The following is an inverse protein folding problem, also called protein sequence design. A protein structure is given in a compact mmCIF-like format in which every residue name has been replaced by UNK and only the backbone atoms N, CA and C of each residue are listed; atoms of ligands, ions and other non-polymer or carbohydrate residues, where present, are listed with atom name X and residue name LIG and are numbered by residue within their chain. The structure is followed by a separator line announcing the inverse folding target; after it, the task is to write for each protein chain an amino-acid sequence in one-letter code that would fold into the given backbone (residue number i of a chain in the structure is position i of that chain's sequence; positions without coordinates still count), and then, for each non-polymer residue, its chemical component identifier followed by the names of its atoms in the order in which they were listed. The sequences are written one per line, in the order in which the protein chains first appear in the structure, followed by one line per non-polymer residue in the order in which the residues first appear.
data_IF_525366264657
#
_entry.id   IF_525366264657
#
_cell.length_a   1.000
_cell.length_b   1.000
_cell.length_c   1.000
_cell.angle_alpha   90.00
_cell.angle_beta   90.00
_cell.angle_gamma   90.00
#
_symmetry.space_group_name_H-M   'P 1'
#
loop_
_entity.id
_entity.type
_entity.pdbx_description
1 polymer ?
#
# COMPACT_ATOMS: atom_id res chain seq x y z
N UNK A 1 -36.84 -8.88 82.18
CA UNK A 1 -36.76 -7.64 81.53
C UNK A 1 -35.26 -7.46 81.09
N UNK A 2 -35.45 -8.25 79.84
CA UNK A 2 -33.82 -8.63 79.03
C UNK A 2 -33.39 -7.15 78.35
N UNK A 3 -32.44 -7.62 78.46
CA UNK A 3 -31.27 -6.13 77.76
C UNK A 3 -31.09 -7.07 76.09
N UNK A 4 -31.19 -6.60 75.30
CA UNK A 4 -30.73 -6.79 74.34
C UNK A 4 -29.31 -6.24 73.84
N UNK A 5 -28.58 -6.90 73.54
CA UNK A 5 -26.93 -6.51 73.01
C UNK A 5 -27.00 -6.24 71.69
N UNK A 6 -27.06 -5.28 71.03
CA UNK A 6 -26.64 -4.57 69.47
C UNK A 6 -25.37 -4.89 68.91
N UNK A 7 -24.98 -5.77 68.18
CA UNK A 7 -23.55 -6.27 68.00
C UNK A 7 -23.64 -5.01 66.49
N UNK A 8 -22.90 -4.14 66.31
CA UNK A 8 -22.79 -3.39 64.93
C UNK A 8 -21.12 -4.62 64.22
N UNK A 9 -21.32 -4.69 63.04
CA UNK A 9 -20.44 -5.45 62.57
C UNK A 9 -20.16 -4.11 61.82
N UNK A 10 -18.51 -3.39 61.79
CA UNK A 10 -17.46 -3.00 60.69
C UNK A 10 -17.39 -3.87 59.92
N UNK A 11 -18.03 -3.13 58.45
CA UNK A 11 -18.06 -4.38 57.16
C UNK A 11 -16.79 -3.34 56.87
N UNK A 12 -15.34 -3.63 56.91
CA UNK A 12 -14.03 -3.63 55.73
C UNK A 12 -14.32 -3.31 54.28
N UNK A 13 -15.12 -2.40 53.64
CA UNK A 13 -14.82 -2.65 52.02
C UNK A 13 -13.40 -2.19 51.50
N UNK A 14 -12.74 -3.32 51.45
CA UNK A 14 -11.50 -3.56 50.52
C UNK A 14 -11.55 -3.07 48.99
N UNK A 15 -11.44 -1.65 48.80
CA UNK A 15 -11.55 -1.68 47.34
C UNK A 15 -10.61 -1.54 46.12
N UNK A 16 -10.50 -2.87 45.83
CA UNK A 16 -9.64 -2.92 44.73
C UNK A 16 -9.56 -2.08 43.53
N UNK A 17 -8.87 -0.96 43.57
CA UNK A 17 -8.64 -0.17 42.38
C UNK A 17 -7.60 -1.33 41.42
N UNK A 18 -8.46 -1.65 40.32
CA UNK A 18 -7.71 -2.05 38.83
C UNK A 18 -7.26 -1.34 38.50
N UNK A 19 -6.15 -0.68 38.57
CA UNK A 19 -5.15 -0.19 37.57
C UNK A 19 -5.24 -0.42 36.53
N UNK A 20 -5.95 -0.23 35.37
CA UNK A 20 -5.88 -0.79 33.96
C UNK A 20 -4.58 -0.13 33.33
N UNK A 21 -3.36 -0.56 33.52
CA UNK A 21 -2.12 -0.41 32.81
C UNK A 21 -2.98 -0.03 31.27
N UNK A 22 -3.37 1.13 30.53
CA UNK A 22 -3.14 1.63 29.48
C UNK A 22 -1.40 1.20 28.57
N UNK A 23 -1.48 0.09 28.25
CA UNK A 23 -0.60 -0.09 27.07
C UNK A 23 0.00 1.11 26.25
N UNK A 24 0.18 1.44 26.50
CA UNK A 24 0.94 2.82 25.44
C UNK A 24 1.70 2.36 24.66
N UNK A 25 0.55 2.37 23.51
CA UNK A 25 1.42 1.83 21.84
C UNK A 25 1.86 2.81 21.26
N UNK A 26 3.50 2.55 21.58
CA UNK A 26 4.27 3.56 20.99
C UNK A 26 3.56 3.91 19.38
N UNK A 27 3.82 4.95 19.13
CA UNK A 27 3.77 5.22 17.53
C UNK A 27 4.57 4.25 16.91
N UNK A 28 4.05 3.55 15.18
CA UNK A 28 4.98 2.85 14.66
C UNK A 28 5.14 3.99 13.92
N UNK A 29 6.86 3.60 14.07
CA UNK A 29 7.56 4.25 13.40
C UNK A 29 8.00 3.71 11.81
N UNK A 30 7.92 4.99 10.84
CA UNK A 30 7.53 3.91 9.20
C UNK A 30 9.43 4.69 8.48
N UNK A 31 10.03 4.16 8.38
CA UNK A 31 11.26 4.80 7.56
C UNK A 31 11.08 5.66 6.26
N UNK A 32 11.38 6.99 6.09
CA UNK A 32 10.89 8.07 5.13
C UNK A 32 12.30 8.27 4.58
N UNK A 33 13.23 7.63 5.21
CA UNK A 33 14.94 7.99 3.88
C UNK A 33 15.44 6.73 3.80
N UNK A 34 15.87 6.37 2.39
CA UNK A 34 16.28 5.26 1.71
C UNK A 34 17.88 5.79 1.44
N UNK A 35 18.91 5.47 1.21
CA UNK A 35 20.24 5.15 0.53
C UNK A 35 20.30 5.06 -0.86
N UNK A 36 19.43 6.28 -1.55
CA UNK A 36 19.44 6.23 -3.17
C UNK A 36 20.86 6.38 -4.02
N UNK A 37 21.86 7.15 -3.05
CA UNK A 37 22.69 7.35 -3.65
C UNK A 37 23.93 5.60 -4.17
N UNK A 38 23.38 4.77 -3.63
CA UNK A 38 24.23 3.10 -3.65
C UNK A 38 23.55 3.27 -4.91
N UNK A 39 22.21 3.47 -5.33
CA UNK A 39 21.47 2.74 -6.71
C UNK A 39 21.75 3.12 -7.81
N UNK A 40 22.13 2.26 -8.55
CA UNK A 40 21.85 2.29 -10.22
C UNK A 40 20.57 1.86 -10.49
N UNK A 41 19.82 2.88 -10.62
CA UNK A 41 18.26 3.18 -11.12
C UNK A 41 18.03 2.37 -12.70
N UNK A 42 17.39 1.52 -13.02
CA UNK A 42 17.04 0.98 -14.37
C UNK A 42 15.32 1.28 -14.61
N UNK A 43 14.99 1.70 -15.76
CA UNK A 43 13.85 1.19 -16.02
C UNK A 43 12.61 0.35 -16.08
N UNK A 44 13.58 -1.17 -15.76
CA UNK A 44 13.15 -1.95 -16.25
C UNK A 44 14.20 -3.28 -15.19
N UNK A 45 13.21 -4.47 -14.78
CA UNK A 45 13.30 -5.06 -13.71
C UNK A 45 12.70 -5.91 -13.08
N UNK A 46 13.05 -7.07 -12.27
CA UNK A 46 11.84 -8.07 -11.08
C UNK A 46 12.44 -8.13 -10.31
N UNK A 47 11.51 -7.35 -9.32
CA UNK A 47 11.33 -7.61 -8.12
C UNK A 47 10.76 -8.97 -7.73
N UNK A 48 10.75 -9.72 -6.37
CA UNK A 48 10.56 -11.06 -6.30
C UNK A 48 8.28 -10.87 -6.48
N UNK A 49 8.44 -9.27 -6.15
CA UNK A 49 6.62 -9.20 -6.12
C UNK A 49 6.53 -8.27 -7.04
N UNK A 50 7.14 -7.86 -7.85
CA UNK A 50 6.93 -6.54 -8.34
C UNK A 50 7.52 -6.67 -10.03
N UNK A 51 6.89 -6.64 -11.19
CA UNK A 51 7.45 -6.95 -12.30
C UNK A 51 7.30 -5.75 -13.39
N UNK A 52 8.25 -4.86 -13.48
CA UNK A 52 8.70 -3.44 -13.91
C UNK A 52 9.17 -3.80 -15.44
N UNK A 53 8.56 -4.47 -15.97
CA UNK A 53 8.61 -4.36 -17.86
C UNK A 53 7.63 -4.50 -18.53
N UNK A 54 8.14 -3.87 -19.48
CA UNK A 54 7.62 -3.15 -20.26
C UNK A 54 6.10 -4.02 -21.36
N UNK A 55 5.05 -3.33 -21.10
CA UNK A 55 3.98 -4.67 -21.62
C UNK A 55 3.48 -5.99 -20.64
N UNK A 56 3.79 -5.89 -19.38
CA UNK A 56 3.64 -6.88 -18.59
C UNK A 56 2.25 -5.96 -18.12
N UNK A 57 1.07 -6.79 -17.57
CA UNK A 57 -0.34 -6.52 -17.10
C UNK A 57 -0.89 -7.46 -16.20
N UNK A 58 -1.42 -6.57 -15.50
CA UNK A 58 -2.46 -7.12 -14.39
C UNK A 58 -3.77 -6.42 -14.45
N UNK A 59 -5.08 -7.63 -14.26
CA UNK A 59 -6.38 -7.16 -14.20
C UNK A 59 -6.91 -7.77 -13.13
N UNK A 60 -7.26 -6.89 -12.09
CA UNK A 60 -7.89 -7.16 -10.77
C UNK A 60 -9.04 -6.75 -11.23
N UNK A 61 -10.65 -7.49 -10.50
CA UNK A 61 -11.58 -7.08 -10.69
C UNK A 61 -12.15 -7.78 -8.89
N UNK A 62 -13.54 -6.80 -8.66
CA UNK A 62 -14.41 -7.20 -7.40
C UNK A 62 -15.44 -6.15 -7.36
N UNK A 63 -15.66 -5.97 -6.05
CA UNK A 63 -16.82 -5.16 -5.71
C UNK A 63 -16.22 -4.15 -4.71
N UNK A 64 -16.62 -3.09 -4.86
CA UNK A 64 -16.24 -1.82 -3.58
C UNK A 64 -17.05 -1.15 -3.35
N UNK A 65 -17.87 -0.72 -2.12
CA UNK A 65 -19.14 -0.27 -1.54
C UNK A 65 -20.64 -0.84 -2.71
N UNK A 66 -20.08 -2.13 -2.75
CA UNK A 66 -21.90 -2.89 -3.64
C UNK A 66 -21.49 -2.60 -5.18
N UNK A 67 -20.47 -1.66 -5.41
CA UNK A 67 -20.48 -1.28 -7.01
C UNK A 67 -18.91 -2.37 -7.50
N UNK A 68 -19.45 -2.74 -8.84
CA UNK A 68 -18.43 -2.99 -9.86
C UNK A 68 -17.55 -2.92 -10.23
N UNK A 69 -15.89 -3.24 -9.31
CA UNK A 69 -15.14 -1.93 -9.36
C UNK A 69 -13.76 -3.03 -10.56
N UNK A 70 -12.86 -2.56 -11.41
CA UNK A 70 -11.87 -3.27 -12.23
C UNK A 70 -10.81 -2.13 -12.15
N UNK A 71 -9.85 -2.60 -11.95
CA UNK A 71 -8.36 -2.12 -11.55
C UNK A 71 -7.50 -2.96 -12.40
N UNK A 72 -6.62 -2.02 -14.03
CA UNK A 72 -5.79 -2.54 -15.12
C UNK A 72 -4.90 -1.91 -14.52
N UNK A 73 -3.65 -2.72 -14.21
CA UNK A 73 -2.17 -1.58 -14.01
C UNK A 73 -1.35 -2.27 -15.33
N UNK A 74 -0.66 -1.61 -15.95
CA UNK A 74 0.09 -1.67 -17.61
C UNK A 74 1.42 -1.14 -17.65
N UNK A 75 2.54 -2.12 -17.28
CA UNK A 75 3.54 -1.06 -17.37
C UNK A 75 4.07 -1.09 -18.80
N UNK A 76 3.59 0.26 -19.23
CA UNK A 76 3.51 0.89 -20.59
C UNK A 76 5.52 0.93 -20.90
N UNK A 77 5.58 1.32 -22.21
CA UNK A 77 6.92 1.24 -22.84
C UNK A 77 7.61 2.55 -22.85
N UNK A 78 6.70 3.70 -22.44
CA UNK A 78 6.95 4.52 -22.17
C UNK A 78 8.25 4.92 -20.27
N UNK A 79 8.50 6.30 -20.64
CA UNK A 79 9.65 6.48 -19.28
C UNK A 79 9.26 7.83 -18.99
N UNK A 80 9.27 8.32 -17.63
CA UNK A 80 9.90 9.90 -17.67
C UNK A 80 10.85 10.06 -16.74
N UNK A 81 11.66 11.28 -16.74
CA UNK A 81 12.48 11.62 -16.46
C UNK A 81 12.09 12.45 -14.92
N UNK A 82 12.24 12.42 -13.84
CA UNK A 82 11.95 12.97 -12.49
C UNK A 82 13.30 13.21 -12.05
N UNK A 83 13.37 14.37 -11.76
CA UNK A 83 14.79 15.07 -11.34
C UNK A 83 15.54 14.50 -11.98
N UNK A 84 16.80 13.20 -11.69
CA UNK A 84 17.84 12.96 -12.62
C UNK A 84 17.69 11.55 -12.88
N UNK A 85 16.79 11.02 -12.46
CA UNK A 85 16.20 9.72 -12.62
C UNK A 85 15.29 9.13 -13.99
N UNK A 86 15.69 8.64 -14.58
CA UNK A 86 14.88 8.04 -15.82
C UNK A 86 14.26 6.74 -15.06
N UNK A 87 12.92 7.01 -14.97
CA UNK A 87 11.58 6.04 -14.91
C UNK A 87 10.85 5.26 -15.49
N UNK A 88 10.31 4.01 -15.44
CA UNK A 88 9.16 3.72 -15.89
C UNK A 88 8.17 4.04 -15.66
N UNK A 89 7.17 4.57 -16.57
CA UNK A 89 6.14 4.56 -16.41
C UNK A 89 5.07 3.55 -16.14
N UNK A 90 4.08 3.38 -15.07
CA UNK A 90 3.38 2.40 -15.19
C UNK A 90 1.88 2.72 -14.78
N UNK A 91 0.78 2.70 -15.55
CA UNK A 91 -0.46 2.78 -15.52
C UNK A 91 -1.35 2.52 -14.41
N UNK A 92 -2.27 3.03 -13.84
CA UNK A 92 -3.43 1.82 -13.71
C UNK A 92 -4.77 2.91 -14.01
N UNK A 93 -5.71 1.89 -14.38
CA UNK A 93 -6.89 2.40 -14.91
C UNK A 93 -8.13 1.73 -13.96
N UNK A 94 -8.42 2.92 -13.45
CA UNK A 94 -9.44 2.52 -12.79
C UNK A 94 -11.10 2.43 -13.12
N UNK A 95 -11.68 1.25 -12.96
CA UNK A 95 -13.45 1.88 -13.61
C UNK A 95 -14.41 1.31 -12.29
N UNK A 96 -15.41 1.63 -12.64
CA UNK A 96 -16.48 1.43 -11.53
C UNK A 96 -17.89 1.34 -12.66
N UNK A 97 -18.33 0.59 -12.26
CA UNK A 97 -19.41 -0.15 -13.28
C UNK A 97 -19.15 -0.04 -15.06
N UNK A 98 -18.07 0.30 -15.49
CA UNK A 98 -17.37 0.03 -16.70
C UNK A 98 -17.32 0.87 -16.96
N UNK A 99 -17.39 2.02 -16.47
CA UNK A 99 -16.95 3.42 -16.29
C UNK A 99 -15.95 4.21 -15.92
N UNK A 100 -14.53 4.24 -16.56
CA UNK A 100 -13.07 4.90 -15.91
C UNK A 100 -13.67 5.98 -15.27
N UNK A 101 -12.76 5.99 -13.63
CA UNK A 101 -12.86 7.18 -12.56
C UNK A 101 -11.86 7.83 -12.31
N UNK A 102 -10.63 6.75 -13.00
CA UNK A 102 -9.03 7.43 -12.28
C UNK A 102 -8.45 6.92 -13.37
N UNK A 103 -6.95 7.17 -13.79
CA UNK A 103 -5.84 6.86 -14.46
C UNK A 103 -4.88 7.66 -13.62
N UNK A 104 -3.90 6.90 -12.90
CA UNK A 104 -2.81 7.27 -12.90
C UNK A 104 -1.60 6.41 -13.48
N UNK A 105 -0.68 7.54 -13.68
CA UNK A 105 0.75 7.20 -14.22
C UNK A 105 2.18 7.42 -13.22
N UNK A 106 2.26 6.01 -12.61
CA UNK A 106 3.16 5.78 -11.45
C UNK A 106 4.14 5.88 -12.25
N UNK A 107 5.77 6.65 -11.69
CA UNK A 107 7.00 6.45 -12.36
C UNK A 107 7.82 5.65 -11.10
N UNK A 108 7.97 4.73 -11.84
CA UNK A 108 8.86 3.54 -10.46
C UNK A 108 10.63 3.66 -11.33
N UNK A 109 11.17 2.84 -10.80
CA UNK A 109 12.28 2.70 -10.76
C UNK A 109 13.12 1.83 -10.13
N UNK A 110 14.03 0.84 -10.87
CA UNK A 110 14.39 -0.51 -10.08
C UNK A 110 15.74 -0.16 -9.05
N UNK A 111 16.03 -0.43 -8.75
CA UNK A 111 17.08 -0.32 -7.79
C UNK A 111 18.24 -1.99 -8.07
N UNK A 112 18.84 -1.63 -8.73
CA UNK A 112 19.88 -3.02 -9.63
C UNK A 112 20.87 -3.73 -8.10
N UNK A 113 21.12 -3.33 -7.07
CA UNK A 113 21.98 -3.03 -5.56
C UNK A 113 20.47 -3.74 -4.94
N UNK A 114 19.82 -3.38 -4.38
CA UNK A 114 18.60 -4.58 -3.46
C UNK A 114 17.18 -4.66 -4.16
N UNK A 115 17.36 -4.60 -5.49
CA UNK A 115 16.25 -5.37 -6.04
C UNK A 115 15.24 -4.81 -5.73
N UNK A 116 15.09 -3.73 -5.06
CA UNK A 116 14.15 -2.67 -4.83
C UNK A 116 13.16 -1.93 -5.83
N UNK A 117 12.06 -1.43 -5.76
CA UNK A 117 11.07 -0.54 -7.08
C UNK A 117 11.07 1.16 -5.68
N UNK A 118 11.51 1.71 -6.13
CA UNK A 118 10.84 3.19 -5.44
C UNK A 118 10.06 4.01 -6.67
N UNK A 119 9.38 4.81 -5.80
CA UNK A 119 8.27 5.61 -6.42
C UNK A 119 8.54 6.87 -6.24
N UNK A 120 8.69 7.63 -7.37
CA UNK A 120 8.95 9.21 -7.87
C UNK A 120 8.00 9.68 -8.17
N UNK A 121 6.86 9.19 -8.13
CA UNK A 121 5.65 10.46 -8.17
C UNK A 121 4.86 10.05 -9.34
N UNK A 122 3.98 10.63 -9.20
CA UNK A 122 2.72 9.99 -10.18
C UNK A 122 1.78 11.47 -11.34
N UNK A 123 1.31 11.45 -11.99
CA UNK A 123 0.74 12.09 -12.86
C UNK A 123 -1.01 11.47 -12.34
N UNK A 124 -2.34 12.27 -11.98
CA UNK A 124 -3.24 11.66 -11.90
C UNK A 124 -4.65 12.30 -12.85
N UNK A 125 -5.82 11.66 -13.29
CA UNK A 125 -6.58 11.89 -14.29
C UNK A 125 -7.91 11.43 -13.59
N UNK A 126 -8.58 12.45 -12.61
CA UNK A 126 -9.97 11.93 -12.23
C UNK A 126 -11.03 12.25 -12.84
N UNK A 127 -11.82 11.12 -13.25
CA UNK A 127 -12.68 11.83 -14.29
C UNK A 127 -14.13 11.54 -13.45
N UNK A 128 -14.96 12.38 -13.77
CA UNK A 128 -16.81 12.15 -14.14
C UNK A 128 -17.42 12.08 -15.38
N UNK A 129 -17.97 11.07 -15.47
CA UNK A 129 -18.93 11.13 -17.03
C UNK A 129 -18.21 11.28 -18.14
N UNK A 130 -17.33 10.59 -18.44
CA UNK A 130 -16.09 11.02 -19.25
C UNK A 130 -15.44 11.79 -19.74
N UNK A 131 -14.98 12.50 -18.27
CA UNK A 131 -14.30 13.86 -18.67
C UNK A 131 -13.31 14.24 -17.13
N UNK A 132 -12.36 14.40 -17.54
CA UNK A 132 -11.50 14.94 -16.36
C UNK A 132 -11.75 15.90 -15.33
N UNK A 133 -11.67 16.10 -14.09
CA UNK A 133 -12.56 16.99 -13.47
C UNK A 133 -11.53 17.48 -12.85
N UNK A 134 -9.67 16.41 -12.01
CA UNK A 134 -9.19 17.30 -11.75
C UNK A 134 -7.72 16.16 -11.30
N UNK A 135 -6.81 16.66 -10.66
CA UNK A 135 -5.79 15.83 -11.11
C UNK A 135 -4.98 16.09 -9.38
N UNK A 136 -5.92 15.67 -8.51
CA UNK A 136 -5.90 15.69 -6.95
C UNK A 136 -5.32 14.31 -7.02
N UNK A 137 -4.62 14.16 -5.80
CA UNK A 137 -3.22 13.60 -5.80
C UNK A 137 -1.35 13.22 -6.71
N UNK A 138 -1.84 14.23 -7.76
CA UNK A 138 -0.85 13.73 -8.86
C UNK A 138 0.72 14.48 -7.64
N UNK A 139 1.72 13.91 -7.94
CA UNK A 139 2.53 14.21 -7.04
C UNK A 139 4.36 14.03 -7.62
N UNK A 140 5.69 14.80 -7.77
CA UNK A 140 6.84 14.37 -8.28
C UNK A 140 7.52 14.56 -7.53
N UNK A 141 8.90 13.47 -7.26
CA UNK A 141 9.81 13.62 -6.20
C UNK A 141 10.64 14.66 -6.66
N UNK A 142 10.52 15.81 -6.27
CA UNK A 142 11.48 17.04 -6.55
C UNK A 142 10.63 17.94 -5.49
N UNK A 143 11.99 18.88 -5.59
CA UNK A 143 11.86 20.00 -4.34
C UNK A 143 11.52 19.48 -2.76
N UNK A 144 10.48 19.77 -1.99
CA UNK A 144 10.47 18.82 -0.32
C UNK A 144 9.99 17.73 -0.65
N UNK A 145 9.40 16.95 -1.77
CA UNK A 145 8.93 15.81 -2.08
C UNK A 145 9.91 14.54 -2.22
N UNK A 146 10.16 13.85 -1.48
CA UNK A 146 10.77 12.97 -1.78
C UNK A 146 10.50 11.57 -2.24
N UNK A 147 11.10 10.43 -3.15
CA UNK A 147 11.46 8.97 -3.68
C UNK A 147 10.96 8.19 -2.51
N UNK A 148 10.02 7.35 -2.61
CA UNK A 148 9.04 6.22 -1.57
C UNK A 148 9.74 4.95 -2.31
N UNK A 149 9.38 4.10 -0.68
CA UNK A 149 9.68 2.76 -1.82
C UNK A 149 8.54 1.94 -1.58
N UNK A 150 8.43 1.61 -2.96
CA UNK A 150 7.38 0.68 -3.34
C UNK A 150 7.16 -0.80 -2.83
N UNK A 151 8.59 -1.27 -3.47
CA UNK A 151 8.33 -2.59 -2.84
C UNK A 151 9.64 -3.04 -2.80
N UNK A 152 10.20 -3.38 -1.29
CA UNK A 152 11.36 -3.89 -1.25
C UNK A 152 12.06 -5.15 -1.77
N UNK A 153 13.14 -5.33 -2.12
CA UNK A 153 13.97 -6.08 -2.59
C UNK A 153 14.04 -7.63 -1.46
N UNK A 154 13.98 -7.35 -0.75
CA UNK A 154 13.97 -8.21 0.96
C UNK A 154 13.36 -7.89 1.46
N UNK A 155 12.05 -8.09 1.43
CA UNK A 155 10.79 -8.10 2.40
C UNK A 155 10.83 -8.83 3.87
N UNK A 156 10.97 -8.26 4.87
CA UNK A 156 10.96 -8.46 6.60
C UNK A 156 9.83 -8.05 7.03
N UNK A 157 9.04 -9.06 7.84
CA UNK A 157 7.84 -8.96 8.80
C UNK A 157 7.74 -7.51 9.40
N UNK A 158 6.95 -6.92 9.66
CA UNK A 158 7.49 -5.70 10.80
C UNK A 158 8.01 -4.90 9.96
N UNK A 159 8.52 -4.69 8.90
CA UNK A 159 9.28 -3.26 8.10
C UNK A 159 8.13 -2.48 7.68
N UNK A 160 8.37 -1.21 8.21
CA UNK A 160 7.52 -0.18 7.77
C UNK A 160 8.37 1.12 6.86
N UNK A 161 7.41 1.33 6.29
CA UNK A 161 8.61 2.45 4.83
C UNK A 161 6.87 3.18 4.32
N UNK A 162 7.06 4.10 3.77
CA UNK A 162 7.15 5.28 3.28
C UNK A 162 6.93 5.07 1.51
N UNK A 163 5.36 4.75 0.82
CA UNK A 163 5.48 4.65 -0.29
C UNK A 163 5.72 5.48 -1.26
N UNK A 164 5.08 7.01 -0.34
CA UNK A 164 5.10 8.57 -0.83
C UNK A 164 5.47 9.50 0.03
N UNK A 165 5.93 10.23 -0.37
CA UNK A 165 6.57 10.87 0.35
C UNK A 165 6.19 12.77 -0.34
N UNK A 166 5.08 13.05 -0.40
CA UNK A 166 4.75 14.49 -0.93
C UNK A 166 3.58 15.08 -0.09
N UNK A 167 4.24 15.36 1.00
CA UNK A 167 3.84 16.05 2.52
C UNK A 167 2.44 17.02 2.12
N UNK A 168 1.18 16.67 2.34
CA UNK A 168 -0.01 17.27 2.38
C UNK A 168 -0.65 16.78 1.04
N UNK A 169 0.11 15.79 0.13
CA UNK A 169 -0.22 15.68 -1.25
C UNK A 169 -0.64 14.03 -0.99
N UNK A 170 0.41 13.37 -1.11
CA UNK A 170 0.62 11.82 -1.00
C UNK A 170 1.61 11.46 0.22
N UNK A 171 0.82 10.69 0.79
CA UNK A 171 1.95 10.26 2.48
C UNK A 171 1.77 8.45 2.66
N UNK A 172 1.66 7.82 1.23
CA UNK A 172 1.09 6.28 1.81
C UNK A 172 2.53 5.63 2.58
N UNK A 173 1.99 4.69 3.25
CA UNK A 173 3.30 4.15 4.08
C UNK A 173 2.36 2.72 3.82
N UNK A 174 3.42 1.85 4.44
CA UNK A 174 3.09 0.02 3.97
C UNK A 174 3.79 -0.63 5.22
N UNK A 175 3.17 -1.28 5.88
CA UNK A 175 3.69 -2.39 6.85
C UNK A 175 3.57 -3.82 6.09
N UNK A 176 4.75 -4.40 6.18
CA UNK A 176 4.44 -5.95 5.85
C UNK A 176 4.20 -6.39 7.37
N UNK A 177 3.21 -7.00 6.81
CA UNK A 177 2.44 -7.97 8.08
C UNK A 177 2.40 -9.29 8.04
N UNK A 178 2.68 -9.77 6.56
CA UNK A 178 3.28 -11.08 6.50
C UNK A 178 3.84 -12.04 5.21
N UNK A 179 4.84 -13.16 5.23
CA UNK A 179 5.01 -13.51 4.64
C UNK A 179 4.55 -15.05 4.28
N UNK A 180 4.07 -15.81 3.16
CA UNK A 180 3.75 -17.34 3.43
C UNK A 180 2.76 -17.55 2.97
N UNK A 181 1.52 -16.40 3.00
CA UNK A 181 0.59 -16.20 2.64
C UNK A 181 -0.42 -17.16 1.83
N UNK A 182 -1.65 -18.18 1.58
CA UNK A 182 -2.13 -18.70 0.63
C UNK A 182 -2.79 -17.52 0.18
N UNK A 183 -3.46 -17.56 -1.39
CA UNK A 183 -5.22 -17.40 -1.68
C UNK A 183 -4.98 -17.25 -3.05
N UNK A 184 -6.57 -17.71 -3.55
CA UNK A 184 -6.95 -18.51 -4.30
C UNK A 184 -7.67 -16.92 -5.15
N UNK A 185 -7.63 -17.34 -6.66
CA UNK A 185 -8.29 -16.15 -7.09
C UNK A 185 -8.92 -16.55 -8.60
N UNK A 186 -9.36 -16.24 -9.23
CA UNK A 186 -9.79 -17.08 -10.90
C UNK A 186 -8.64 -17.20 -11.60
N UNK A 187 -7.63 -16.28 -11.18
CA UNK A 187 -6.32 -16.44 -12.06
C UNK A 187 -5.11 -17.35 -11.70
N UNK A 188 -5.94 -17.85 -10.72
CA UNK A 188 -5.01 -19.11 -10.45
C UNK A 188 -4.95 -19.28 -8.87
N UNK A 189 -3.86 -20.01 -8.49
CA UNK A 189 -3.74 -20.53 -6.76
C UNK A 189 -2.14 -19.93 -6.21
N UNK A 190 -2.03 -19.40 -5.26
CA UNK A 190 -0.91 -18.68 -4.95
C UNK A 190 -0.15 -19.05 -3.59
N UNK A 191 1.16 -18.96 -3.56
CA UNK A 191 1.73 -19.46 -2.24
C UNK A 191 2.90 -18.73 -1.93
N UNK A 192 2.85 -18.73 -0.82
CA UNK A 192 4.54 -17.94 -0.16
C UNK A 192 3.86 -16.55 -0.74
N UNK A 193 3.02 -15.88 -0.38
CA UNK A 193 2.20 -14.52 -1.15
C UNK A 193 3.18 -13.19 0.13
N UNK A 194 3.04 -12.07 0.20
CA UNK A 194 3.11 -11.03 0.41
C UNK A 194 2.27 -10.52 0.93
N UNK A 195 1.72 -10.45 2.04
CA UNK A 195 0.59 -9.42 2.70
C UNK A 195 1.09 -8.09 3.41
N UNK A 196 0.73 -6.76 2.65
CA UNK A 196 0.92 -5.24 3.64
C UNK A 196 -0.10 -4.85 3.60
N UNK A 197 0.20 -3.75 4.85
CA UNK A 197 -1.13 -3.12 5.43
C UNK A 197 -0.79 -1.88 4.91
N UNK A 198 -1.60 -0.89 4.20
CA UNK A 198 -0.94 0.34 3.72
C UNK A 198 -2.12 1.27 4.86
N UNK A 199 -1.69 2.35 4.57
CA UNK A 199 -2.10 3.71 5.35
C UNK A 199 -1.38 4.89 5.49
N UNK A 200 -2.39 5.77 5.29
CA UNK A 200 -1.97 7.15 5.24
C UNK A 200 -2.12 7.90 6.57
N UNK A 201 -0.82 9.16 6.58
CA UNK A 201 -1.36 9.86 8.30
C UNK A 201 -2.22 11.20 7.58
N UNK A 202 -2.35 11.51 6.28
CA UNK A 202 -3.95 12.51 6.06
C UNK A 202 -4.93 12.13 6.20
N UNK A 203 -5.26 10.30 6.10
CA UNK A 203 -6.40 9.81 6.58
C UNK A 203 -6.04 8.61 7.59
N UNK A 204 -6.09 8.61 9.02
CA UNK A 204 -5.46 8.22 9.41
C UNK A 204 -5.99 6.91 10.25
N UNK A 205 -7.74 6.84 10.00
CA UNK A 205 -8.64 5.27 9.68
C UNK A 205 -8.60 4.64 8.84
N UNK A 206 -8.53 5.09 7.70
CA UNK A 206 -8.38 3.98 6.24
C UNK A 206 -7.54 3.25 6.52
N UNK A 207 -7.58 1.93 6.38
CA UNK A 207 -6.61 0.90 5.97
C UNK A 207 -6.48 -0.01 5.00
N UNK A 208 -6.16 0.15 3.59
CA UNK A 208 -5.90 -0.80 3.01
C UNK A 208 -5.17 -2.12 3.06
N UNK A 209 -5.36 -3.35 2.47
CA UNK A 209 -4.76 -4.92 2.79
C UNK A 209 -4.57 -5.14 0.96
N UNK A 210 -3.32 -5.64 1.00
CA UNK A 210 -2.51 -5.80 -0.81
C UNK A 210 -1.90 -6.92 -0.34
N UNK A 211 -2.21 -7.86 -1.44
CA UNK A 211 -1.25 -9.16 -1.16
C UNK A 211 -0.93 -9.40 -2.92
N UNK A 212 0.68 -9.72 -2.64
CA UNK A 212 1.54 -9.91 -3.76
C UNK A 212 1.98 -11.43 -4.22
N UNK A 213 1.88 -12.00 -5.15
CA UNK A 213 2.23 -13.20 -5.21
C UNK A 213 3.86 -13.39 -6.23
N UNK A 214 4.58 -14.29 -5.48
CA UNK A 214 5.77 -14.38 -6.29
C UNK A 214 5.79 -14.54 -7.84
N UNK A 215 6.66 -13.85 -8.62
CA UNK A 215 6.91 -13.88 -9.82
C UNK A 215 5.52 -13.42 -10.47
N UNK A 216 4.29 -12.40 -10.16
CA UNK A 216 3.39 -12.33 -10.63
C UNK A 216 3.29 -10.70 -9.88
N UNK A 217 3.32 -10.38 -9.21
CA UNK A 217 3.12 -9.04 -8.20
C UNK A 217 1.71 -8.76 -7.88
N UNK A 218 0.84 -7.53 -7.87
CA UNK A 218 -0.29 -7.63 -7.12
C UNK A 218 -1.60 -8.64 -7.45
N UNK A 219 -2.15 -9.18 -6.25
CA UNK A 219 -3.01 -10.30 -6.84
C UNK A 219 -4.19 -10.08 -5.85
N UNK A 220 -4.33 -9.09 -5.08
CA UNK A 220 -5.72 -8.76 -3.88
C UNK A 220 -5.22 -7.70 -3.80
N UNK A 221 -6.52 -6.01 -3.93
CA UNK A 221 -6.18 -4.91 -3.46
C UNK A 221 -7.57 -4.68 -3.00
N UNK A 222 -7.51 -4.51 -1.59
CA UNK A 222 -8.77 -4.56 -1.14
C UNK A 222 -9.70 -5.37 -1.27
N UNK A 223 -10.47 -5.27 -2.09
CA UNK A 223 -11.62 -6.45 -2.17
C UNK A 223 -11.78 -6.85 -4.16
N UNK A 224 -10.59 -6.27 -4.52
CA UNK A 224 -10.06 -6.70 -5.79
C UNK A 224 -9.61 -7.79 -5.68
N UNK A 225 -9.52 -8.68 -6.99
CA UNK A 225 -8.74 -9.85 -6.62
C UNK A 225 -8.22 -9.63 -8.74
N UNK A 226 -7.03 -10.85 -8.64
CA UNK A 226 -6.63 -10.90 -9.86
C UNK A 226 -7.08 -12.11 -10.41
N UNK A 227 -7.72 -11.21 -11.93
CA UNK A 227 -8.29 -12.11 -12.63
C UNK A 227 -7.58 -13.05 -14.05
N UNK A 228 -6.34 -11.77 -14.28
CA UNK A 228 -5.48 -11.86 -15.74
C UNK A 228 -4.72 -11.17 -15.64
N UNK A 229 -3.49 -11.98 -15.94
CA UNK A 229 -1.87 -11.45 -15.79
C UNK A 229 -0.85 -11.78 -16.89
N UNK A 230 0.21 -11.42 -17.45
CA UNK A 230 1.19 -11.41 -18.53
C UNK A 230 1.18 -10.28 -18.68
N UNK A 231 2.22 -10.76 -20.28
CA UNK A 231 2.64 -9.63 -21.06
C UNK A 231 1.27 -9.35 -22.01
N UNK A 232 0.67 -8.35 -22.32
CA UNK A 232 0.13 -8.13 -23.64
C UNK A 232 0.70 -8.27 -24.87
N UNK A 233 -0.21 -8.93 -25.70
CA UNK A 233 -0.18 -9.59 -26.89
C UNK A 233 -0.67 -8.26 -28.16
#
# INVERSE_FOLDING_TARGET
MLIQNVFVLAGLSVSFYCCAQEKNKSAKIFTDTFNLDSCSFSTTGRNQFFILEPGYQLTLEGKEDNEATKLVITVLDETKKVGNIETRVVEENESVNGQTVEISRNYFAFCQQTNSIFYFGEEVDNYKNGKIINHEGAWLAEGKNKPGLMMAGQPEVGYRYYQEIAPGIAMDRAEIISIGEEIKTSAGSWENCLAIEETTPLSPKEKEYKMYAPGIGLIKDGNLLLVKYGFAK
#
